data_IF_360892194189
#
_entry.id   IF_360892194189
#
_cell.length_a   1.000
_cell.length_b   1.000
_cell.length_c   1.000
_cell.angle_alpha   90.00
_cell.angle_beta   90.00
_cell.angle_gamma   90.00
#
_symmetry.space_group_name_H-M   'P 1'
#
loop_
_entity.id
_entity.type
_entity.pdbx_description
1 polymer ?
#
# COMPACT_ATOMS: atom_id res chain seq x y z
N UNK A 1 6.34 -1.90 -17.85
CA UNK A 1 6.90 -2.55 -16.68
C UNK A 1 6.63 -1.63 -15.66
N UNK A 2 6.39 -1.10 -15.26
CA UNK A 2 5.77 -0.52 -13.94
C UNK A 2 4.42 -0.93 -13.41
N UNK A 3 3.11 -1.33 -14.28
CA UNK A 3 2.07 -1.76 -14.34
C UNK A 3 2.69 -3.19 -13.59
N UNK A 4 2.83 -4.41 -14.15
CA UNK A 4 3.25 -5.35 -14.33
C UNK A 4 3.98 -5.23 -12.69
N UNK A 5 5.17 -4.87 -12.18
CA UNK A 5 5.82 -4.83 -11.28
C UNK A 5 4.83 -4.30 -9.82
N UNK A 6 3.92 -3.39 -10.13
CA UNK A 6 3.22 -2.80 -9.03
C UNK A 6 2.44 -3.79 -8.76
N UNK A 7 1.89 -4.18 -9.72
CA UNK A 7 0.88 -5.56 -9.29
C UNK A 7 1.10 -6.57 -8.54
N UNK A 8 2.00 -7.09 -9.27
CA UNK A 8 2.96 -8.18 -8.18
C UNK A 8 3.43 -7.84 -6.63
N UNK A 9 3.96 -6.42 -6.81
CA UNK A 9 3.69 -6.23 -4.59
C UNK A 9 2.57 -6.83 -4.78
N UNK A 10 1.65 -5.90 -4.96
CA UNK A 10 0.12 -5.55 -4.56
C UNK A 10 -0.16 -7.40 -4.25
N UNK A 11 -0.06 -8.35 -5.14
CA UNK A 11 -0.35 -9.98 -4.94
C UNK A 11 0.77 -10.03 -3.89
N UNK A 12 2.01 -9.83 -3.71
CA UNK A 12 2.89 -10.52 -2.32
C UNK A 12 2.43 -9.86 -0.74
N UNK A 13 1.82 -8.58 -1.24
CA UNK A 13 1.02 -8.00 0.15
C UNK A 13 0.38 -8.83 0.61
N UNK A 14 -0.44 -8.93 -0.52
CA UNK A 14 -1.96 -10.15 -0.21
C UNK A 14 -1.38 -11.49 0.63
N UNK A 15 -0.20 -11.68 -0.18
CA UNK A 15 -0.09 -12.82 0.53
C UNK A 15 0.78 -13.01 2.06
N UNK A 16 1.67 -12.28 1.79
CA UNK A 16 1.96 -11.82 3.49
C UNK A 16 0.95 -11.60 4.59
N UNK A 17 0.02 -10.86 3.93
CA UNK A 17 -1.05 -10.61 4.98
C UNK A 17 -1.64 -11.84 5.59
N UNK A 18 -1.90 -13.00 4.33
CA UNK A 18 -2.38 -14.20 4.86
C UNK A 18 -1.40 -15.07 5.57
N UNK A 19 0.08 -14.71 5.24
CA UNK A 19 1.16 -15.43 6.08
C UNK A 19 0.81 -15.39 7.40
N UNK A 20 1.09 -13.56 7.60
CA UNK A 20 0.53 -13.26 8.99
C UNK A 20 -0.41 -13.57 10.03
N UNK A 21 -1.67 -13.65 9.07
CA UNK A 21 -2.66 -14.30 9.90
C UNK A 21 -2.61 -16.05 10.36
N UNK A 22 -2.21 -16.36 9.22
CA UNK A 22 -1.97 -17.64 9.65
C UNK A 22 -0.73 -18.29 10.69
N UNK A 23 0.42 -17.53 10.80
CA UNK A 23 1.64 -17.94 11.59
C UNK A 23 1.14 -17.29 13.21
N UNK A 24 0.01 -16.05 13.15
CA UNK A 24 -0.62 -15.53 14.29
C UNK A 24 -1.47 -16.20 15.01
N UNK A 25 -2.41 -17.17 14.29
CA UNK A 25 -3.38 -17.99 14.50
C UNK A 25 -2.53 -19.53 15.20
N UNK A 26 -1.18 -19.95 14.35
CA UNK A 26 -0.41 -20.94 14.71
C UNK A 26 -0.25 -20.17 16.48
N UNK A 27 0.27 -18.88 16.43
CA UNK A 27 1.21 -18.62 17.68
C UNK A 27 0.26 -18.56 18.46
N UNK A 28 -1.24 -18.60 18.91
CA UNK A 28 -2.19 -18.09 19.55
C UNK A 28 -2.43 -20.25 20.37
N UNK A 29 -2.58 -20.91 19.76
CA UNK A 29 -2.12 -22.51 19.78
C UNK A 29 -1.42 -23.22 20.62
N UNK A 30 -0.01 -22.44 20.53
CA UNK A 30 1.59 -22.41 21.47
C UNK A 30 1.27 -21.86 22.85
N UNK A 31 1.65 -23.00 23.80
CA UNK A 31 1.91 -22.47 25.16
C UNK A 31 2.87 -21.41 25.75
N UNK A 32 4.02 -21.40 24.63
CA UNK A 32 5.24 -20.76 24.70
C UNK A 32 4.63 -19.00 24.93
N UNK A 33 5.31 -18.31 25.77
CA UNK A 33 5.26 -16.85 26.00
C UNK A 33 5.54 -16.33 25.22
N UNK A 34 6.40 -16.51 23.90
CA UNK A 34 7.20 -15.54 23.11
C UNK A 34 6.23 -15.68 21.62
N UNK A 35 6.29 -14.61 20.96
CA UNK A 35 5.50 -13.96 19.75
C UNK A 35 6.92 -14.81 18.89
N UNK A 36 6.94 -15.95 17.70
CA UNK A 36 7.57 -16.43 17.08
C UNK A 36 8.57 -15.40 16.10
N UNK A 37 9.56 -15.23 15.82
CA UNK A 37 10.48 -14.68 15.00
C UNK A 37 10.13 -14.20 13.72
N UNK A 38 9.20 -15.52 13.15
CA UNK A 38 9.04 -14.95 11.96
C UNK A 38 7.72 -14.04 11.68
N UNK A 39 7.12 -13.74 12.67
CA UNK A 39 6.04 -13.06 12.14
C UNK A 39 6.58 -11.29 12.47
N UNK A 40 7.74 -11.52 13.01
CA UNK A 40 8.21 -10.33 13.12
C UNK A 40 9.03 -9.66 11.68
N UNK A 41 9.44 -10.65 10.90
CA UNK A 41 10.18 -11.13 9.67
C UNK A 41 9.08 -10.44 8.51
N UNK A 42 8.10 -11.30 8.86
CA UNK A 42 6.72 -10.91 8.00
C UNK A 42 6.01 -9.66 7.80
N UNK A 43 5.85 -9.71 9.43
CA UNK A 43 5.51 -7.95 9.33
C UNK A 43 6.94 -6.71 8.81
N UNK A 44 7.48 -6.68 9.19
CA UNK A 44 8.84 -5.68 8.36
C UNK A 44 8.76 -5.92 6.83
N UNK A 45 9.06 -7.02 6.10
CA UNK A 45 8.69 -7.46 4.91
C UNK A 45 7.70 -7.15 4.15
N UNK A 46 6.31 -7.29 5.23
CA UNK A 46 5.15 -6.76 4.48
C UNK A 46 5.05 -4.65 4.25
N UNK A 47 5.81 -4.48 5.79
CA UNK A 47 5.51 -2.96 5.21
C UNK A 47 6.55 -2.62 4.32
N UNK A 48 7.67 -3.16 3.97
CA UNK A 48 9.00 -2.71 3.26
C UNK A 48 8.04 -2.62 1.89
N UNK A 49 7.38 -3.83 1.11
CA UNK A 49 7.07 -4.03 0.20
C UNK A 49 5.75 -3.20 0.00
N UNK A 50 5.00 -3.00 0.36
CA UNK A 50 4.31 -1.63 0.27
C UNK A 50 4.50 -0.53 0.27
N UNK A 51 5.65 0.26 0.85
CA UNK A 51 5.80 1.08 1.35
C UNK A 51 6.97 1.49 -0.84
N UNK A 52 7.07 0.54 -0.74
CA UNK A 52 8.36 -0.28 -2.26
C UNK A 52 7.14 0.20 -3.86
N UNK A 53 6.08 -0.34 -3.36
CA UNK A 53 4.55 -0.53 -4.12
C UNK A 53 4.19 0.87 -4.09
N UNK A 54 3.68 1.58 -3.41
CA UNK A 54 3.39 3.05 -3.26
C UNK A 54 5.08 4.12 -3.72
N UNK A 55 6.35 3.99 -3.69
CA UNK A 55 7.07 4.22 -3.99
C UNK A 55 7.06 4.22 -5.78
N UNK A 56 6.74 3.17 -6.10
CA UNK A 56 6.66 2.73 -7.32
C UNK A 56 5.57 3.87 -7.96
N UNK A 57 4.50 3.54 -7.69
CA UNK A 57 3.25 4.86 -8.36
C UNK A 57 3.81 6.14 -8.06
N UNK A 58 4.48 6.76 -7.15
CA UNK A 58 4.84 7.72 -7.00
C UNK A 58 5.82 8.10 -8.27
N UNK A 59 7.12 7.04 -8.71
CA UNK A 59 7.85 6.85 -9.71
C UNK A 59 7.07 7.27 -11.09
N UNK A 60 5.87 6.74 -11.35
CA UNK A 60 5.12 6.67 -12.38
C UNK A 60 4.50 7.62 -12.68
N UNK A 61 4.23 8.81 -11.79
CA UNK A 61 3.37 10.52 -11.84
C UNK A 61 4.48 10.95 -12.14
N UNK A 62 5.97 10.79 -11.78
CA UNK A 62 7.01 11.70 -11.91
C UNK A 62 7.37 11.65 -13.06
N UNK A 63 7.64 10.08 -13.70
CA UNK A 63 7.99 9.99 -15.02
C UNK A 63 6.78 10.35 -15.86
N UNK A 64 5.25 10.40 -15.67
CA UNK A 64 4.06 10.34 -16.58
C UNK A 64 4.09 9.51 -17.68
N UNK A 65 4.33 8.09 -16.65
CA UNK A 65 3.82 6.93 -17.00
C UNK A 65 1.96 7.03 -17.74
N UNK A 66 1.80 7.95 -18.47
CA UNK A 66 0.37 6.96 -18.76
C UNK A 66 -0.11 5.74 -19.47
N UNK A 67 0.65 4.89 -19.24
CA UNK A 67 0.24 3.46 -19.75
C UNK A 67 -1.01 3.09 -18.49
N UNK A 68 -0.53 3.93 -17.42
CA UNK A 68 -1.21 3.55 -16.21
C UNK A 68 -2.60 4.73 -15.97
N UNK A 69 -3.48 4.32 -16.10
CA UNK A 69 -4.70 4.86 -16.05
C UNK A 69 -5.13 5.82 -15.03
N UNK A 70 -4.31 5.35 -13.32
CA UNK A 70 -4.27 6.65 -12.46
C UNK A 70 -3.81 7.31 -13.17
N UNK A 71 -2.16 7.40 -13.73
CA UNK A 71 -1.51 8.51 -14.19
C UNK A 71 -1.98 9.48 -15.17
N UNK A 72 -2.45 8.41 -16.06
CA UNK A 72 -3.31 8.92 -17.10
C UNK A 72 -4.77 10.46 -16.54
N UNK A 73 -5.25 9.63 -15.84
CA UNK A 73 -6.49 10.45 -15.33
C UNK A 73 -6.19 11.48 -14.68
N UNK A 74 -4.90 11.79 -13.85
CA UNK A 74 -4.67 12.53 -12.28
C UNK A 74 -3.52 13.47 -12.76
N UNK A 75 -3.06 13.45 -14.00
CA UNK A 75 -1.14 13.79 -14.33
C UNK A 75 -1.50 14.12 -15.72
N UNK A 76 -0.14 15.17 -15.79
CA UNK A 76 0.02 15.78 -17.32
C UNK A 76 1.74 16.25 -17.21
N UNK A 77 2.09 16.09 -18.24
CA UNK A 77 3.65 16.27 -18.94
C UNK A 77 4.21 17.62 -18.09
N UNK A 78 3.02 18.63 -18.19
CA UNK A 78 3.36 20.30 -18.02
C UNK A 78 3.28 20.76 -16.63
N UNK A 79 2.79 19.74 -15.70
CA UNK A 79 2.72 19.86 -14.05
C UNK A 79 3.98 19.83 -13.22
N UNK A 80 4.62 20.69 -11.99
CA UNK A 80 5.40 21.03 -11.76
C UNK A 80 5.50 19.53 -10.84
N UNK A 81 7.10 18.98 -10.39
CA UNK A 81 6.99 17.75 -9.80
C UNK A 81 5.78 17.51 -8.92
N UNK A 82 5.98 18.90 -7.71
CA UNK A 82 5.32 18.60 -6.25
C UNK A 82 3.62 18.49 -6.59
N UNK A 83 3.44 19.03 -8.17
CA UNK A 83 2.08 18.66 -7.98
C UNK A 83 2.19 17.03 -8.40
N UNK A 84 2.96 16.36 -9.15
CA UNK A 84 2.65 15.31 -9.58
C UNK A 84 3.05 13.95 -8.72
N UNK A 85 3.42 14.52 -7.49
CA UNK A 85 3.72 13.46 -6.39
C UNK A 85 2.55 13.58 -5.58
N UNK A 86 1.94 15.13 -5.06
CA UNK A 86 0.80 14.84 -4.49
C UNK A 86 -0.59 14.29 -5.49
N UNK A 87 -0.52 14.38 -6.47
CA UNK A 87 -1.32 13.70 -7.52
C UNK A 87 -1.09 12.05 -7.40
N UNK A 88 -0.56 11.52 -6.60
CA UNK A 88 -0.23 10.23 -6.42
C UNK A 88 -1.00 9.38 -5.12
N UNK A 89 -1.58 10.63 -4.19
CA UNK A 89 -2.68 10.12 -3.14
C UNK A 89 -3.60 11.40 -3.13
N UNK A 90 -3.77 12.14 -4.42
CA UNK A 90 -4.80 13.09 -4.51
C UNK A 90 -6.04 12.30 -5.54
N UNK A 91 -6.43 10.99 -5.15
CA UNK A 91 -7.20 10.26 -6.31
C UNK A 91 -7.10 9.04 -5.28
N UNK A 92 -8.11 8.31 -5.55
CA UNK A 92 -9.17 6.99 -5.21
C UNK A 92 -7.84 6.05 -5.16
N UNK A 93 -7.48 6.05 -5.75
CA UNK A 93 -6.78 4.58 -5.84
C UNK A 93 -4.86 5.02 -5.29
N UNK A 94 -4.52 5.67 -5.13
CA UNK A 94 -3.68 6.38 -4.54
C UNK A 94 -3.77 6.37 -3.74
N UNK A 95 -4.67 6.63 -2.60
CA UNK A 95 -5.14 7.38 -1.21
C UNK A 95 -5.60 5.92 -1.09
N UNK A 96 -6.21 5.12 -1.46
CA UNK A 96 -6.64 3.34 -0.55
C UNK A 96 -4.70 2.76 -0.33
N UNK A 97 -4.04 3.12 -1.70
CA UNK A 97 -2.94 2.49 -1.05
C UNK A 97 -2.02 3.08 -0.08
N UNK A 98 -1.98 4.47 0.20
CA UNK A 98 -1.78 5.11 1.27
C UNK A 98 -2.32 4.61 2.74
N UNK A 99 -3.55 4.12 2.81
CA UNK A 99 -4.39 3.74 3.90
C UNK A 99 -3.76 2.32 4.18
N UNK A 100 -3.18 1.57 3.31
CA UNK A 100 -2.29 0.30 3.17
C UNK A 100 -1.23 0.73 4.55
N UNK A 101 -0.63 1.64 3.70
CA UNK A 101 1.27 1.60 4.16
C UNK A 101 0.68 2.21 5.36
N UNK A 102 -0.10 2.64 6.38
CA UNK A 102 -0.22 3.54 7.33
C UNK A 102 -0.42 2.17 7.94
N UNK A 103 -1.42 1.00 7.38
CA UNK A 103 -1.89 -0.47 8.52
C UNK A 103 -0.73 -0.98 8.64
N UNK A 104 -0.06 -1.01 7.71
CA UNK A 104 0.82 -2.01 7.49
C UNK A 104 2.02 -1.09 8.66
N UNK A 105 2.45 -0.03 8.81
CA UNK A 105 3.38 0.65 9.78
C UNK A 105 2.82 0.26 10.98
N UNK A 106 2.04 0.68 11.38
CA UNK A 106 1.35 0.96 12.63
C UNK A 106 1.17 -0.64 13.31
N UNK A 107 1.06 -1.69 12.18
CA UNK A 107 0.98 -2.52 12.73
C UNK A 107 2.34 -3.34 13.16
N UNK A 108 3.09 -3.23 12.35
CA UNK A 108 4.67 -3.60 12.47
C UNK A 108 5.09 -2.57 13.87
N UNK A 109 4.66 -1.80 14.31
CA UNK A 109 5.34 -0.40 15.23
C UNK A 109 4.60 -1.09 16.14
N UNK A 110 3.18 -1.64 16.47
CA UNK A 110 2.31 -1.63 17.57
C UNK A 110 3.09 -3.02 18.18
N UNK A 111 3.58 -3.54 17.05
CA UNK A 111 4.24 -5.43 17.09
C UNK A 111 5.57 -5.34 18.25
N UNK A 112 6.68 -3.90 17.86
CA UNK A 112 7.71 -4.09 18.28
C UNK A 112 7.68 -2.82 19.40
N UNK A 113 6.74 -1.72 19.84
CA UNK A 113 6.88 -1.53 20.68
C UNK A 113 5.82 -1.86 22.28
N UNK A 114 4.92 -2.90 21.62
CA UNK A 114 4.07 -3.49 22.86
C UNK A 114 3.92 -4.46 23.29
N UNK A 115 5.56 -4.65 23.44
CA UNK A 115 6.37 -6.07 24.24
C UNK A 115 5.73 -6.08 25.83
N UNK A 116 5.32 -5.17 26.73
CA UNK A 116 4.50 -5.32 28.00
C UNK A 116 3.73 -6.20 28.13
N UNK A 117 2.55 -6.13 26.74
CA UNK A 117 1.68 -6.45 26.90
C UNK A 117 1.54 -8.11 26.89
N UNK A 118 0.44 -8.66 27.11
CA UNK A 118 0.33 -10.35 26.64
C UNK A 118 0.48 -10.62 25.44
N UNK A 119 1.20 -11.91 25.05
CA UNK A 119 1.38 -12.45 23.96
C UNK A 119 0.59 -12.35 23.27
N UNK A 120 -1.12 -12.51 23.84
CA UNK A 120 -2.39 -13.11 23.17
C UNK A 120 -3.08 -12.07 22.42
N UNK A 121 -2.67 -10.96 23.32
CA UNK A 121 -3.22 -9.44 22.95
C UNK A 121 -2.46 -9.15 21.69
N UNK A 122 -1.10 -9.10 21.76
CA UNK A 122 -0.62 -8.54 20.73
C UNK A 122 -0.53 -9.29 19.39
N UNK A 123 -1.09 -10.46 19.22
CA UNK A 123 -0.99 -11.23 18.23
C UNK A 123 -2.53 -11.27 17.89
N UNK A 124 -3.62 -10.99 18.52
CA UNK A 124 -4.94 -10.89 17.90
C UNK A 124 -5.06 -9.52 17.57
N UNK A 125 -4.82 -8.26 17.97
CA UNK A 125 -4.25 -7.41 17.31
C UNK A 125 -3.87 -7.14 15.87
N UNK A 126 -2.70 -8.08 15.94
CA UNK A 126 -1.44 -8.26 14.43
C UNK A 126 -2.23 -9.16 13.69
N UNK A 127 -3.85 -10.26 14.24
CA UNK A 127 -4.35 -10.84 12.77
C UNK A 127 -5.58 -10.04 12.71
N UNK A 128 -6.16 -8.79 13.34
CA UNK A 128 -6.89 -8.32 13.02
C UNK A 128 -6.36 -6.83 12.33
N UNK A 129 -5.55 -6.51 12.15
CA UNK A 129 -4.97 -5.24 11.02
C UNK A 129 -4.47 -5.93 10.11
N UNK A 130 -4.04 -7.24 10.01
CA UNK A 130 -3.63 -7.93 8.85
C UNK A 130 -5.05 -8.46 7.66
N UNK A 131 -6.49 -8.72 8.63
CA UNK A 131 -7.44 -9.11 8.14
C UNK A 131 -8.25 -7.55 7.57
N UNK A 132 -7.88 -6.59 8.45
CA UNK A 132 -8.31 -4.94 7.31
C UNK A 132 -7.49 -5.09 6.34
N UNK A 133 -5.89 -5.05 6.00
CA UNK A 133 -4.60 -5.05 5.32
C UNK A 133 -4.95 -5.90 4.30
N UNK A 134 -5.80 -6.96 4.23
CA UNK A 134 -5.94 -8.09 3.47
C UNK A 134 -7.35 -7.75 2.87
N UNK A 135 -8.41 -6.95 3.42
CA UNK A 135 -9.70 -6.47 2.70
C UNK A 135 -9.37 -5.31 1.72
N UNK A 136 -8.03 -4.25 2.39
CA UNK A 136 -7.74 -3.17 1.41
C UNK A 136 -6.92 -3.42 0.56
N UNK A 137 -6.00 -4.37 0.77
CA UNK A 137 -5.59 -4.73 -0.82
C UNK A 137 -6.33 -5.45 -1.54
N UNK A 138 -7.26 -6.25 -1.23
CA UNK A 138 -8.32 -6.83 -2.29
C UNK A 138 -9.28 -5.91 -2.74
N UNK A 139 -9.64 -5.05 -2.32
CA UNK A 139 -10.15 -4.18 -2.87
C UNK A 139 -9.41 -3.56 -3.84
N UNK A 140 -8.33 -2.67 -3.33
CA UNK A 140 -7.29 -2.30 -4.45
C UNK A 140 -6.93 -2.59 -5.31
N UNK A 141 -6.93 -4.12 -5.55
CA UNK A 141 -6.08 -4.78 -6.61
C UNK A 141 -7.17 -5.08 -7.47
N UNK A 142 -8.75 -5.56 -7.03
CA UNK A 142 -9.87 -6.13 -7.89
C UNK A 142 -10.80 -4.30 -8.59
N UNK A 143 -11.24 -3.83 -7.28
CA UNK A 143 -11.36 -2.57 -7.37
C UNK A 143 -11.33 -1.32 -7.74
N UNK A 144 -9.94 -0.93 -7.36
CA UNK A 144 -9.36 0.27 -7.63
C UNK A 144 -7.85 0.21 -7.91
N UNK A 145 -7.34 -0.45 -8.69
CA UNK A 145 -6.08 -0.66 -8.72
C UNK A 145 -5.34 -0.02 -9.37
N UNK A 146 -4.26 0.86 -8.76
CA UNK A 146 -3.41 2.19 -9.22
C UNK A 146 -2.48 1.78 -10.11
N UNK A 147 -2.14 0.72 -10.82
CA UNK A 147 -1.33 -0.18 -11.17
C UNK A 147 -1.87 -0.57 -13.02
N UNK A 148 -3.50 -0.64 -12.81
CA UNK A 148 -4.35 -0.75 -14.30
C UNK A 148 -3.80 -0.41 -15.28
N UNK A 149 -3.71 -1.39 -16.72
CA UNK A 149 -2.53 -0.55 -17.88
C UNK A 149 -4.03 0.09 -18.56
N UNK A 150 -3.56 1.13 -19.13
CA UNK A 150 -4.01 1.63 -20.53
C UNK A 150 -3.91 1.61 -21.86
N UNK A 151 -4.36 0.71 -22.98
CA UNK A 151 -4.60 0.52 -24.41
C UNK A 151 -5.00 0.89 -25.38
N UNK A 152 -4.90 1.65 -25.96
CA UNK A 152 -3.23 1.98 -26.72
C UNK A 152 -2.96 3.19 -25.35
N UNK A 153 -1.40 3.67 -25.19
CA UNK A 153 -1.04 4.78 -24.31
C UNK A 153 -1.24 5.55 -25.03
N UNK A 154 -1.76 6.62 -24.13
CA UNK A 154 -2.06 8.01 -24.51
C UNK A 154 -0.95 8.52 -24.39
N UNK A 155 -0.93 9.98 -25.67
CA UNK A 155 0.72 10.68 -25.58
C UNK A 155 0.94 11.77 -24.62
N UNK A 156 -0.75 12.11 -23.62
CA UNK A 156 -0.72 12.73 -23.06
C UNK A 156 -1.66 13.00 -21.52
N UNK A 157 -1.66 13.10 -20.41
CA UNK A 157 -2.65 13.40 -19.65
C UNK A 157 -3.49 14.10 -19.23
N UNK A 158 -4.91 13.79 -18.64
CA UNK A 158 -6.12 14.52 -18.53
C UNK A 158 -5.89 15.97 -17.47
N UNK A 159 -4.62 15.72 -16.79
CA UNK A 159 -4.31 16.73 -15.56
C UNK A 159 -5.10 16.16 -14.13
N UNK A 160 -4.48 17.05 -13.40
CA UNK A 160 -5.26 16.78 -12.27
C UNK A 160 -6.50 17.54 -11.95
N UNK A 161 -7.31 17.13 -10.94
CA UNK A 161 -8.82 17.55 -10.59
C UNK A 161 -8.11 19.30 -10.02
N UNK A 162 -9.36 20.32 -10.37
CA UNK A 162 -8.51 21.67 -10.70
C UNK A 162 -8.90 21.78 -8.97
N UNK A 163 -9.55 21.22 -8.06
CA UNK A 163 -9.53 21.80 -6.22
C UNK A 163 -7.90 21.27 -5.87
N UNK A 164 -7.31 19.84 -6.69
CA UNK A 164 -6.25 19.65 -5.66
C UNK A 164 -4.53 20.43 -6.61
N UNK A 165 -5.12 21.76 -7.44
CA UNK A 165 -4.26 22.55 -7.73
C UNK A 165 -4.11 23.68 -6.78
N UNK A 166 -4.95 24.07 -5.86
CA UNK A 166 -4.34 24.83 -4.83
C UNK A 166 -3.81 24.31 -3.97
N UNK A 167 -2.23 25.12 -3.95
CA UNK A 167 -1.37 24.37 -3.03
C UNK A 167 -1.79 24.39 -1.69
N UNK A 168 -2.49 25.31 -1.03
CA UNK A 168 -3.28 24.52 0.67
C UNK A 168 -4.39 23.00 0.44
N UNK A 169 -4.41 22.89 -0.55
CA UNK A 169 -5.16 21.64 -0.72
C UNK A 169 -4.51 20.65 -0.95
N UNK A 170 -3.01 20.47 -1.95
CA UNK A 170 -2.51 19.83 -2.38
C UNK A 170 -1.37 18.93 -0.96
N UNK A 171 -1.57 19.75 0.16
CA UNK A 171 -1.05 19.04 1.04
C UNK A 171 -1.87 18.42 2.05
#
# INVERSE_FOLDING_TARGET
MLSSFGNLLLFLNISLSLMIIYEGYKSLQTTDSFIPKIIYHLSILQSTLVIICFLTLIAAFIVSDFSLITVYQNSHTSKPIFYKIAGTWGNHEGSLLLWVIILAIFSFLFLVFNKEHPKEFRVVTLIIQNILIFGFLFFVLFNSNPFSALSPTPKEGLGLNPILQDPALAI
#
